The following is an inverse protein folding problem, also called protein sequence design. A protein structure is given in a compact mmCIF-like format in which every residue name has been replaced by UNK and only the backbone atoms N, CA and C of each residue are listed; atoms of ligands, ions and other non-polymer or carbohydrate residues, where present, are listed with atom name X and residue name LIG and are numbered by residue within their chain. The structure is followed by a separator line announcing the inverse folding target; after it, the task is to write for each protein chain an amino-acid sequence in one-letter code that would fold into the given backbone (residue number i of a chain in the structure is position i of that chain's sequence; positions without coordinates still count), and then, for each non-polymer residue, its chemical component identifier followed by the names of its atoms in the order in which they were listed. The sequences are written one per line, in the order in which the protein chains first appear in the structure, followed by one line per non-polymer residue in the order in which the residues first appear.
data_IF_649176496017
#
_entry.id   IF_649176496017
#
_cell.length_a   1.000
_cell.length_b   1.000
_cell.length_c   1.000
_cell.angle_alpha   90.00
_cell.angle_beta   90.00
_cell.angle_gamma   90.00
#
_symmetry.space_group_name_H-M   'P 1'
#
loop_
_entity.id
_entity.type
_entity.pdbx_description
1 polymer ?
#
# COMPACT_ATOMS: atom_id res chain seq x y z
N UNK A 1 24.37 25.84 9.25
CA UNK A 1 25.30 26.65 8.12
C UNK A 1 24.45 27.62 7.11
N UNK A 2 24.75 28.86 6.87
CA UNK A 2 23.98 29.88 5.67
C UNK A 2 25.25 30.13 4.76
N UNK A 3 24.94 29.85 3.15
CA UNK A 3 25.91 30.00 2.64
C UNK A 3 25.11 30.48 1.07
N UNK A 4 24.65 31.49 0.69
CA UNK A 4 24.16 32.04 -0.70
C UNK A 4 22.90 32.15 -0.62
N UNK A 5 21.98 32.15 0.72
CA UNK A 5 21.01 32.72 1.22
C UNK A 5 19.76 31.21 1.74
N UNK A 6 20.98 30.15 1.43
CA UNK A 6 20.60 29.32 1.73
C UNK A 6 21.27 28.53 3.17
N UNK A 7 20.21 27.89 4.01
CA UNK A 7 20.61 27.50 5.12
C UNK A 7 20.13 25.80 5.60
N UNK A 8 21.54 25.50 5.58
CA UNK A 8 21.51 23.88 6.05
C UNK A 8 21.81 23.47 7.41
N UNK A 9 21.01 22.19 8.07
CA UNK A 9 21.01 22.05 9.25
C UNK A 9 21.71 20.45 8.87
N UNK A 10 23.25 20.10 9.79
CA UNK A 10 23.60 18.34 9.79
C UNK A 10 23.45 18.45 11.36
N UNK A 11 23.22 16.62 11.12
CA UNK A 11 23.60 16.33 12.16
C UNK A 11 24.68 15.04 12.44
N UNK A 12 25.56 15.27 13.03
CA UNK A 12 26.23 13.71 12.62
C UNK A 12 26.29 13.63 14.04
N UNK A 13 26.23 12.02 14.28
CA UNK A 13 26.03 11.00 15.40
C UNK A 13 26.85 9.97 15.22
N UNK A 14 27.66 9.42 16.34
CA UNK A 14 28.77 8.94 16.27
C UNK A 14 30.19 9.05 15.57
N UNK A 15 30.18 10.41 16.16
CA UNK A 15 31.77 10.39 15.70
C UNK A 15 32.75 10.67 16.38
N UNK A 16 33.49 9.61 16.54
CA UNK A 16 34.72 9.27 17.43
C UNK A 16 34.85 10.67 17.85
N UNK A 17 35.31 11.27 19.11
CA UNK A 17 36.05 12.11 19.73
C UNK A 17 36.88 11.29 20.71
N UNK A 18 38.39 11.74 20.42
CA UNK A 18 39.27 11.59 21.95
C UNK A 18 39.30 12.49 23.36
N UNK A 19 38.55 13.17 23.17
CA UNK A 19 38.87 14.58 24.25
C UNK A 19 37.84 15.68 23.99
N UNK A 20 37.50 16.37 24.86
CA UNK A 20 36.57 17.61 24.49
C UNK A 20 36.88 19.04 23.55
N UNK A 21 38.11 18.41 23.25
CA UNK A 21 39.25 18.99 21.94
C UNK A 21 38.80 18.91 21.09
N UNK A 22 38.94 17.37 20.71
CA UNK A 22 39.16 16.85 19.37
C UNK A 22 37.42 17.68 18.41
N UNK A 23 38.53 18.06 16.97
CA UNK A 23 37.68 18.91 15.87
C UNK A 23 36.66 17.84 15.28
N UNK A 24 37.16 16.53 15.11
CA UNK A 24 36.19 15.54 14.28
C UNK A 24 35.25 15.54 13.78
N UNK A 25 34.67 16.30 14.71
CA UNK A 25 32.78 16.22 14.97
C UNK A 25 32.48 17.85 13.67
N UNK A 26 33.67 18.65 14.01
CA UNK A 26 33.30 19.60 13.08
C UNK A 26 33.94 19.73 11.62
N UNK A 27 34.95 18.63 11.76
CA UNK A 27 35.49 18.27 10.07
C UNK A 27 34.89 17.80 9.18
N UNK A 28 34.23 16.45 10.15
CA UNK A 28 33.14 15.61 9.57
C UNK A 28 31.78 16.43 9.05
N UNK A 29 31.23 17.42 9.89
CA UNK A 29 30.29 18.41 9.60
C UNK A 29 30.66 19.34 8.24
N UNK A 30 31.80 20.01 8.16
CA UNK A 30 32.49 20.63 7.70
C UNK A 30 32.74 20.04 6.06
N UNK A 31 32.75 19.02 6.33
CA UNK A 31 33.06 17.65 4.94
C UNK A 31 31.84 17.76 4.47
N UNK A 32 30.84 17.20 5.27
CA UNK A 32 29.44 16.86 4.70
C UNK A 32 28.83 18.08 4.18
N UNK A 33 28.97 19.38 4.99
CA UNK A 33 28.10 20.57 4.32
C UNK A 33 28.78 21.16 2.97
N UNK A 34 30.07 21.32 2.50
CA UNK A 34 30.94 21.32 1.62
C UNK A 34 30.14 20.20 0.64
N UNK A 35 30.30 18.89 0.92
CA UNK A 35 29.65 18.34 -0.26
C UNK A 35 28.22 18.48 -0.97
N UNK A 36 27.33 18.51 -0.14
CA UNK A 36 26.20 19.03 0.03
C UNK A 36 25.63 20.77 -1.61
N UNK A 37 26.73 21.32 -0.58
CA UNK A 37 26.86 22.75 -1.48
C UNK A 37 27.68 22.58 -2.80
N UNK A 38 28.33 21.50 -2.72
CA UNK A 38 29.16 21.50 -4.21
C UNK A 38 28.44 20.21 -4.60
N UNK A 39 27.40 19.60 -5.03
CA UNK A 39 26.68 18.61 -5.62
C UNK A 39 25.98 18.89 -5.84
N UNK A 40 24.99 19.51 -4.77
CA UNK A 40 23.23 20.00 -4.61
C UNK A 40 23.32 21.43 -5.28
N UNK A 41 21.67 21.46 -5.80
CA UNK A 41 20.85 22.91 -5.29
C UNK A 41 19.54 23.12 -5.87
N UNK A 42 19.22 24.12 -4.88
CA UNK A 42 17.43 24.36 -4.82
C UNK A 42 17.49 24.91 -6.06
N UNK A 43 16.22 24.08 -6.60
CA UNK A 43 15.91 24.11 -7.84
C UNK A 43 14.11 24.94 -7.09
N UNK A 44 13.93 26.12 -7.77
CA UNK A 44 12.14 25.91 -8.00
C UNK A 44 10.99 25.33 -9.07
N UNK A 45 10.82 25.02 -8.81
CA UNK A 45 9.23 24.12 -9.42
C UNK A 45 8.42 25.45 -9.14
N UNK A 46 8.38 26.32 -10.55
CA UNK A 46 6.76 27.40 -10.37
C UNK A 46 5.56 27.00 -10.35
N UNK A 47 4.84 27.72 -9.95
CA UNK A 47 3.31 27.71 -10.15
C UNK A 47 2.98 27.36 -11.96
N UNK A 48 2.23 26.26 -12.26
CA UNK A 48 1.80 25.82 -13.46
C UNK A 48 2.78 25.10 -14.10
N UNK A 49 3.70 24.85 -13.72
CA UNK A 49 4.65 24.01 -13.79
C UNK A 49 3.92 22.18 -14.27
N UNK A 50 4.39 22.12 -15.70
CA UNK A 50 3.89 20.74 -15.75
C UNK A 50 4.67 19.36 -16.29
N UNK A 51 4.46 18.80 -15.23
CA UNK A 51 5.74 17.34 -15.36
C UNK A 51 5.29 16.41 -16.64
N UNK A 52 6.81 16.66 -17.77
CA UNK A 52 6.35 15.88 -18.94
C UNK A 52 5.59 14.07 -18.48
N UNK A 53 6.25 13.30 -17.39
CA UNK A 53 5.78 11.92 -16.98
C UNK A 53 4.49 12.47 -16.50
N UNK A 54 3.66 13.14 -16.25
CA UNK A 54 2.10 13.22 -16.16
C UNK A 54 1.76 14.12 -16.20
N UNK A 55 1.37 14.35 -17.95
CA UNK A 55 0.38 15.57 -18.06
C UNK A 55 -0.94 16.02 -18.06
N UNK A 56 -1.44 14.55 -17.62
CA UNK A 56 -2.79 15.01 -18.11
C UNK A 56 -3.11 13.16 -17.03
N UNK A 57 -4.51 13.69 -16.20
CA UNK A 57 -4.99 12.82 -15.27
C UNK A 57 -6.50 11.77 -16.00
N UNK A 58 -6.72 10.86 -15.89
CA UNK A 58 -8.09 10.51 -15.89
C UNK A 58 -9.17 10.91 -15.55
N UNK A 59 -10.78 11.45 -16.10
CA UNK A 59 -11.55 12.35 -15.46
C UNK A 59 -12.76 11.10 -15.29
N UNK A 60 -13.22 10.61 -14.32
CA UNK A 60 -14.54 10.46 -14.52
C UNK A 60 -15.59 11.17 -13.75
N UNK A 61 -16.87 10.88 -14.85
CA UNK A 61 -18.09 11.45 -14.35
C UNK A 61 -17.48 12.88 -15.37
N UNK A 62 -17.06 13.46 -15.92
CA UNK A 62 -16.54 14.69 -16.46
C UNK A 62 -17.32 14.72 -17.79
N UNK A 63 -16.96 15.69 -18.87
CA UNK A 63 -17.20 15.87 -20.19
C UNK A 63 -16.30 15.87 -20.68
N UNK A 64 -15.03 16.01 -19.98
CA UNK A 64 -13.43 15.55 -20.63
C UNK A 64 -13.23 14.05 -20.13
N UNK A 65 -12.53 13.33 -21.14
CA UNK A 65 -12.48 12.14 -20.19
C UNK A 65 -10.76 11.87 -19.43
N UNK A 66 -10.10 13.01 -19.42
CA UNK A 66 -8.85 13.72 -19.33
C UNK A 66 -8.70 15.04 -19.04
N UNK A 67 -8.19 15.55 -18.11
CA UNK A 67 -7.69 16.66 -17.50
C UNK A 67 -6.29 17.13 -17.53
N UNK A 68 -5.69 17.85 -17.86
CA UNK A 68 -4.05 18.31 -18.26
C UNK A 68 -3.87 18.78 -15.90
N UNK A 69 -2.84 18.67 -15.32
CA UNK A 69 -2.58 19.06 -14.32
C UNK A 69 -1.28 19.80 -14.08
N UNK A 70 -1.53 20.37 -13.27
CA UNK A 70 -0.64 21.71 -12.78
C UNK A 70 0.31 21.66 -11.44
N UNK A 71 1.53 22.17 -11.25
CA UNK A 71 1.92 22.49 -9.73
C UNK A 71 0.94 23.54 -9.51
N UNK A 72 0.65 23.17 -8.32
CA UNK A 72 -0.70 24.60 -7.30
C UNK A 72 0.16 25.83 -7.30
N UNK A 73 0.98 25.27 -6.77
CA UNK A 73 1.88 26.40 -5.35
C UNK A 73 3.15 26.06 -6.31
N UNK A 74 4.41 26.99 -5.96
CA UNK A 74 6.00 27.02 -6.28
C UNK A 74 6.37 26.25 -5.07
N UNK A 75 7.26 25.01 -5.46
CA UNK A 75 7.82 24.59 -5.01
C UNK A 75 9.29 24.71 -4.60
N UNK A 76 10.23 24.45 -3.64
CA UNK A 76 11.57 24.52 -4.11
C UNK A 76 12.00 23.07 -3.52
N UNK A 77 12.88 22.44 -4.16
CA UNK A 77 13.62 20.98 -4.07
C UNK A 77 15.05 21.72 -3.95
N UNK A 78 16.02 20.17 -3.22
CA UNK A 78 17.34 20.24 -3.52
C UNK A 78 17.84 19.08 -4.17
N UNK A 79 18.18 19.11 -5.37
CA UNK A 79 18.66 17.98 -6.49
C UNK A 79 20.10 18.16 -7.16
N UNK A 80 20.46 16.95 -6.94
CA UNK A 80 21.54 17.18 -7.94
C UNK A 80 22.01 18.52 -9.03
N UNK A 81 23.14 19.07 -8.88
CA UNK A 81 23.36 20.40 -9.78
C UNK A 81 23.15 19.77 -11.00
N UNK A 82 23.57 18.87 -12.02
CA UNK A 82 23.26 18.42 -12.83
C UNK A 82 21.68 18.02 -13.28
N UNK A 83 20.98 17.54 -12.44
CA UNK A 83 19.48 17.05 -12.60
C UNK A 83 18.51 18.19 -12.98
N UNK A 84 18.26 18.59 -14.38
CA UNK A 84 17.49 18.88 -14.62
C UNK A 84 16.17 19.22 -14.47
N UNK A 85 14.72 20.19 -14.44
CA UNK A 85 13.78 20.00 -14.35
C UNK A 85 12.52 18.88 -15.08
N UNK A 86 12.99 19.29 -16.29
CA UNK A 86 12.55 18.98 -17.16
C UNK A 86 12.68 17.03 -16.78
N UNK A 87 13.74 16.68 -16.80
CA UNK A 87 13.83 15.24 -16.39
C UNK A 87 13.57 14.76 -15.28
N UNK A 88 12.65 15.37 -14.36
CA UNK A 88 12.05 14.86 -13.44
C UNK A 88 10.78 13.68 -13.60
N UNK A 89 11.24 12.48 -12.92
CA UNK A 89 9.54 11.71 -12.85
C UNK A 89 8.90 11.99 -11.53
N UNK A 90 7.90 12.22 -11.95
CA UNK A 90 6.59 12.13 -10.90
C UNK A 90 5.52 11.49 -10.93
N UNK A 91 4.98 10.43 -9.87
CA UNK A 91 3.70 10.05 -9.65
C UNK A 91 2.73 11.01 -9.20
N UNK A 92 1.62 10.70 -9.64
CA UNK A 92 0.45 11.34 -9.44
C UNK A 92 -0.29 10.85 -8.55
N UNK A 93 -0.67 11.55 -7.40
CA UNK A 93 -1.48 11.07 -5.81
C UNK A 93 -2.73 9.90 -6.26
N UNK A 94 -3.48 10.02 -7.78
CA UNK A 94 -4.40 9.39 -7.82
C UNK A 94 -4.34 8.91 -9.21
N UNK A 95 -4.97 7.48 -9.69
CA UNK A 95 -5.25 6.89 -10.89
C UNK A 95 -6.09 7.77 -11.70
N UNK A 96 -7.34 8.75 -11.10
CA UNK A 96 -8.64 9.34 -11.67
C UNK A 96 -8.95 10.57 -10.16
N UNK A 97 -9.28 11.72 -11.44
CA UNK A 97 -10.17 12.57 -10.64
C UNK A 97 -11.66 12.55 -10.63
N UNK A 98 -12.15 12.82 -10.36
CA UNK A 98 -13.71 12.50 -10.34
C UNK A 98 -13.90 14.82 -10.34
N UNK A 99 -15.23 14.32 -11.85
CA UNK A 99 -15.76 15.92 -11.85
C UNK A 99 -16.91 16.21 -10.97
N UNK A 100 -16.74 17.02 -10.61
CA UNK A 100 -16.45 18.39 -10.91
C UNK A 100 -15.39 18.89 -10.14
N UNK A 101 -14.42 19.16 -10.90
CA UNK A 101 -12.92 20.21 -10.30
C UNK A 101 -12.89 21.33 -10.63
N UNK A 102 -12.72 22.11 -9.55
CA UNK A 102 -12.92 24.01 -9.56
C UNK A 102 -11.17 23.85 -9.86
N UNK A 103 -11.14 24.95 -10.60
CA UNK A 103 -9.65 25.20 -11.36
C UNK A 103 -9.19 26.26 -10.00
N UNK A 104 -7.08 26.13 -9.79
CA UNK A 104 -7.04 26.41 -8.91
C UNK A 104 -7.50 25.71 -7.64
N UNK A 105 -8.27 24.77 -7.08
CA UNK A 105 -8.24 24.16 -6.15
C UNK A 105 -7.17 22.80 -6.17
N UNK A 106 -7.15 22.14 -5.10
CA UNK A 106 -5.82 20.88 -5.33
C UNK A 106 -6.38 19.68 -5.68
N UNK A 107 -6.41 18.83 -6.73
CA UNK A 107 -6.95 18.13 -6.98
C UNK A 107 -6.21 16.62 -6.89
N UNK A 108 -4.83 16.74 -6.27
CA UNK A 108 -3.74 15.29 -6.21
C UNK A 108 -2.37 16.29 -6.06
N UNK A 109 -1.63 15.36 -5.95
CA UNK A 109 0.10 15.79 -5.34
C UNK A 109 0.73 14.85 -6.35
N UNK A 110 1.79 15.75 -6.85
CA UNK A 110 3.35 14.74 -7.73
C UNK A 110 3.80 14.38 -6.44
N UNK A 111 4.67 13.22 -6.73
CA UNK A 111 5.54 12.68 -5.98
C UNK A 111 7.08 12.38 -6.69
N UNK A 112 7.80 13.21 -6.67
CA UNK A 112 9.12 12.63 -6.90
C UNK A 112 9.40 11.25 -7.40
N UNK A 113 9.57 10.83 -8.01
CA UNK A 113 10.16 9.39 -8.00
C UNK A 113 11.62 9.34 -8.81
N UNK A 114 12.43 7.93 -8.11
CA UNK A 114 13.80 7.79 -8.89
C UNK A 114 15.06 9.09 -8.70
N UNK A 115 14.64 9.91 -8.02
CA UNK A 115 15.86 11.26 -7.79
C UNK A 115 15.84 11.38 -6.78
N UNK A 116 17.34 11.98 -6.50
CA UNK A 116 18.18 11.67 -5.02
C UNK A 116 17.36 13.13 -4.54
N UNK A 117 16.51 13.11 -3.73
CA UNK A 117 16.43 14.76 -3.39
C UNK A 117 16.70 14.94 -1.37
N UNK A 118 17.66 16.01 -1.32
CA UNK A 118 18.32 16.44 -0.39
C UNK A 118 17.03 16.66 0.77
N UNK A 119 15.00 15.86 0.95
CA UNK A 119 14.71 16.33 1.71
C UNK A 119 14.80 14.80 2.38
N UNK A 120 14.46 15.23 3.98
CA UNK A 120 14.33 14.43 4.87
C UNK A 120 13.37 12.83 4.08
N UNK A 121 13.40 11.87 4.86
CA UNK A 121 12.72 10.39 4.29
C UNK A 121 11.41 10.27 3.85
N UNK A 122 10.67 11.24 3.89
CA UNK A 122 9.70 11.89 3.05
C UNK A 122 9.70 11.44 1.54
N UNK A 123 8.69 11.28 0.84
CA UNK A 123 8.65 11.91 -0.63
C UNK A 123 7.99 13.13 -0.65
N UNK A 124 8.36 14.15 -1.35
CA UNK A 124 8.74 15.69 -1.71
C UNK A 124 7.13 15.55 -2.70
N UNK A 125 6.05 15.68 -1.79
CA UNK A 125 4.69 15.94 -2.50
C UNK A 125 4.14 17.75 -2.60
N UNK A 126 3.96 17.70 -3.96
CA UNK A 126 4.00 19.00 -4.46
C UNK A 126 2.12 19.50 -4.98
N UNK A 127 1.94 20.09 -4.25
CA UNK A 127 0.20 20.13 -4.60
C UNK A 127 0.02 20.20 -6.27
N UNK A 128 -1.04 19.51 -7.02
CA UNK A 128 -1.43 19.59 -7.99
C UNK A 128 -2.37 20.44 -8.34
N UNK A 129 -3.28 21.43 -9.37
CA UNK A 129 -4.00 21.76 -9.61
C UNK A 129 -4.40 21.30 -11.03
N UNK A 130 -5.70 21.68 -11.60
CA UNK A 130 -5.97 22.26 -13.13
C UNK A 130 -6.49 23.20 -13.22
N UNK A 131 -5.87 23.97 -14.48
CA UNK A 131 -6.20 25.42 -14.81
C UNK A 131 -7.71 25.75 -15.34
N UNK A 132 -8.43 24.94 -16.11
CA UNK A 132 -9.58 25.62 -15.62
C UNK A 132 -10.64 24.23 -15.66
N UNK A 133 -11.80 24.36 -15.03
CA UNK A 133 -13.06 23.87 -14.22
C UNK A 133 -12.71 22.57 -15.30
N UNK A 134 -12.72 21.14 -14.76
CA UNK A 134 -13.60 20.10 -14.58
C UNK A 134 -15.08 20.01 -14.99
N UNK A 135 -15.91 20.01 -15.88
CA UNK A 135 -17.45 20.60 -15.58
C UNK A 135 -17.53 18.87 -15.70
N UNK A 136 -18.72 18.77 -14.72
CA UNK A 136 -19.48 17.26 -15.21
C UNK A 136 -20.47 16.72 -16.20
N UNK A 137 -20.23 16.26 -17.14
CA UNK A 137 -21.16 15.66 -17.68
C UNK A 137 -22.59 15.43 -17.48
N UNK A 138 -23.70 15.81 -18.46
CA UNK A 138 -25.05 15.88 -18.25
C UNK A 138 -25.43 14.38 -17.67
N UNK A 139 -26.57 14.46 -17.11
CA UNK A 139 -27.32 12.99 -16.81
C UNK A 139 -26.95 12.19 -17.07
N UNK A 140 -28.11 12.13 -18.33
CA UNK A 140 -27.79 11.32 -19.84
C UNK A 140 -27.02 10.86 -19.70
N UNK A 141 -25.97 11.91 -20.25
CA UNK A 141 -24.27 11.03 -20.87
C UNK A 141 -23.72 10.10 -19.21
N UNK A 142 -23.94 10.47 -18.47
CA UNK A 142 -23.23 10.01 -16.74
C UNK A 142 -23.97 8.60 -16.97
N UNK A 143 -25.21 8.59 -16.58
CA UNK A 143 -25.98 7.46 -17.32
C UNK A 143 -25.52 6.35 -18.17
N UNK A 144 -25.45 7.07 -19.34
CA UNK A 144 -25.16 6.28 -20.38
C UNK A 144 -23.58 5.83 -20.26
N UNK A 145 -22.11 6.78 -19.69
CA UNK A 145 -20.94 6.10 -19.96
C UNK A 145 -21.16 4.96 -18.48
N UNK A 146 -22.02 4.98 -17.27
CA UNK A 146 -21.79 4.13 -16.34
C UNK A 146 -23.03 2.74 -16.78
N UNK A 147 -23.82 3.19 -17.73
CA UNK A 147 -24.83 1.57 -18.22
C UNK A 147 -23.62 0.75 -19.77
N UNK A 148 -23.14 1.58 -20.53
CA UNK A 148 -21.84 1.50 -21.84
C UNK A 148 -21.12 1.06 -20.59
N UNK A 149 -20.19 1.45 -19.90
CA UNK A 149 -18.70 1.27 -18.98
C UNK A 149 -19.05 0.20 -18.33
N UNK A 150 -20.09 -0.40 -17.44
CA UNK A 150 -21.13 -1.51 -17.23
C UNK A 150 -21.16 -2.63 -18.48
N UNK A 151 -21.25 -2.19 -19.39
CA UNK A 151 -21.96 -3.82 -20.33
C UNK A 151 -20.02 -4.04 -21.12
N UNK A 152 -19.33 -2.43 -21.43
CA UNK A 152 -17.84 -2.68 -21.65
C UNK A 152 -17.39 -3.38 -21.05
N UNK A 153 -17.56 -2.57 -19.60
CA UNK A 153 -16.75 -3.40 -18.52
C UNK A 153 -17.63 -5.02 -17.73
N UNK A 154 -18.71 -5.15 -18.65
CA UNK A 154 -19.20 -6.57 -18.31
C UNK A 154 -18.94 -7.84 -19.08
N UNK A 155 -18.39 -7.06 -20.53
CA UNK A 155 -17.47 -7.90 -21.32
C UNK A 155 -15.94 -7.90 -21.14
N UNK A 156 -15.46 -7.07 -21.03
CA UNK A 156 -14.02 -6.89 -20.23
C UNK A 156 -14.03 -7.60 -18.96
N UNK A 157 -14.86 -7.36 -17.90
CA UNK A 157 -14.99 -8.39 -16.82
C UNK A 157 -15.57 -9.53 -16.70
N UNK A 158 -16.48 -10.02 -17.63
CA UNK A 158 -16.43 -11.02 -17.88
C UNK A 158 -15.16 -12.46 -18.78
N UNK A 159 -14.43 -11.65 -19.95
CA UNK A 159 -13.19 -11.86 -19.90
C UNK A 159 -11.92 -11.71 -18.96
N UNK A 160 -12.16 -10.61 -18.16
CA UNK A 160 -11.07 -10.09 -17.13
C UNK A 160 -11.44 -11.16 -16.01
N UNK A 161 -12.61 -11.22 -15.75
CA UNK A 161 -13.01 -12.04 -14.61
C UNK A 161 -12.98 -13.68 -14.75
N UNK A 162 -13.08 -14.02 -15.89
CA UNK A 162 -13.07 -15.53 -16.43
C UNK A 162 -10.79 -15.29 -15.92
N UNK A 163 -10.06 -14.72 -16.85
CA UNK A 163 -8.57 -14.84 -17.01
C UNK A 163 -8.25 -14.01 -16.25
N UNK A 164 -8.55 -13.17 -15.08
CA UNK A 164 -8.30 -13.03 -13.62
C UNK A 164 -8.12 -14.39 -12.72
N UNK A 165 -9.99 -15.07 -12.65
CA UNK A 165 -9.99 -16.31 -12.28
C UNK A 165 -9.14 -16.87 -12.34
N UNK A 166 -8.73 -17.35 -13.25
CA UNK A 166 -7.64 -18.89 -13.84
C UNK A 166 -6.25 -18.47 -13.34
N UNK A 167 -6.22 -17.05 -13.96
CA UNK A 167 -4.28 -16.27 -13.59
C UNK A 167 -4.49 -16.44 -11.90
N UNK A 168 -5.37 -16.23 -10.96
CA UNK A 168 -5.41 -16.77 -9.51
C UNK A 168 -5.10 -17.95 -9.44
N UNK A 169 -6.02 -18.91 -9.74
CA UNK A 169 -6.23 -20.09 -9.51
C UNK A 169 -4.63 -21.16 -9.67
N UNK A 170 -3.72 -20.17 -10.79
CA UNK A 170 -2.46 -20.45 -11.28
C UNK A 170 -1.86 -20.53 -9.61
N UNK A 171 -1.84 -19.73 -9.30
CA UNK A 171 -1.02 -19.38 -7.82
C UNK A 171 -1.60 -19.93 -6.76
N UNK A 172 -2.49 -20.97 -6.78
CA UNK A 172 -3.12 -21.56 -5.31
C UNK A 172 -2.17 -23.31 -5.59
N UNK A 173 -1.58 -23.48 -4.35
CA UNK A 173 -0.76 -24.85 -4.34
C UNK A 173 -1.49 -26.25 -4.27
N UNK A 174 -2.82 -25.48 -3.49
CA UNK A 174 -3.87 -26.61 -3.40
C UNK A 174 -4.90 -26.09 -4.06
N UNK A 175 -6.01 -27.44 -4.33
CA UNK A 175 -7.50 -27.00 -4.47
C UNK A 175 -8.00 -26.38 -4.05
N UNK A 176 -9.21 -25.71 -3.70
CA UNK A 176 -10.02 -24.89 -3.22
C UNK A 176 -11.14 -26.18 -2.63
N UNK A 177 -11.13 -26.22 -1.51
CA UNK A 177 -12.40 -27.13 -0.97
C UNK A 177 -13.71 -27.16 -1.41
N UNK A 178 -15.02 -28.18 -1.62
CA UNK A 178 -15.92 -28.23 -2.14
C UNK A 178 -16.95 -26.68 -1.82
N UNK A 179 -16.62 -26.84 0.05
CA UNK A 179 -17.37 -26.26 0.50
C UNK A 179 -16.71 -24.89 1.05
N UNK A 180 -15.66 -24.47 0.54
CA UNK A 180 -15.29 -22.62 0.45
C UNK A 180 -16.42 -21.51 0.18
N UNK A 181 -16.49 -21.18 1.16
CA UNK A 181 -17.45 -19.96 0.30
C UNK A 181 -17.10 -18.79 -0.56
N UNK A 182 -17.66 -18.36 -0.83
CA UNK A 182 -17.86 -17.61 -2.04
C UNK A 182 -16.92 -16.42 -1.85
N UNK A 183 -16.06 -15.85 -2.77
CA UNK A 183 -14.92 -14.67 -2.51
C UNK A 183 -15.71 -13.60 -1.63
N UNK A 184 -15.01 -12.92 -0.97
CA UNK A 184 -15.53 -12.03 -0.16
C UNK A 184 -16.57 -11.89 1.07
N UNK A 185 -16.67 -13.19 1.09
CA UNK A 185 -17.61 -13.38 2.69
C UNK A 185 -16.80 -13.66 3.62
N UNK A 186 -16.55 -12.29 4.73
CA UNK A 186 -15.89 -11.72 5.34
C UNK A 186 -16.37 -12.16 6.76
N UNK A 187 -17.65 -12.16 7.10
CA UNK A 187 -18.92 -12.89 7.81
C UNK A 187 -18.64 -14.19 8.78
N UNK A 188 -17.93 -15.35 7.34
CA UNK A 188 -18.54 -16.29 7.75
C UNK A 188 -17.30 -16.98 7.90
N UNK A 189 -17.12 -18.52 8.34
CA UNK A 189 -15.91 -19.37 8.25
C UNK A 189 -16.05 -19.43 6.82
N UNK A 190 -14.27 -19.67 6.27
CA UNK A 190 -13.43 -20.06 4.93
C UNK A 190 -14.22 -21.34 4.68
N UNK A 191 -14.41 -22.57 5.53
CA UNK A 191 -14.91 -23.76 4.94
C UNK A 191 -16.35 -24.19 6.31
N UNK A 192 -16.87 -24.57 5.66
CA UNK A 192 -18.16 -25.17 6.62
C UNK A 192 -17.97 -25.50 7.47
N UNK A 193 -17.12 -26.70 7.39
CA UNK A 193 -16.81 -27.76 8.35
C UNK A 193 -16.10 -26.85 9.53
N UNK A 194 -15.83 -27.87 10.70
CA UNK A 194 -15.82 -27.66 12.12
C UNK A 194 -13.87 -27.14 11.91
N UNK A 195 -13.78 -26.15 12.53
CA UNK A 195 -12.47 -25.52 12.45
C UNK A 195 -11.35 -26.24 13.41
N UNK A 196 -10.12 -26.69 12.88
CA UNK A 196 -9.60 -27.67 13.71
C UNK A 196 -9.10 -27.25 14.97
N UNK A 197 -8.65 -28.35 16.32
CA UNK A 197 -8.02 -28.16 17.22
C UNK A 197 -6.41 -27.92 16.80
N UNK A 198 -6.35 -26.89 17.07
CA UNK A 198 -4.80 -26.49 16.11
C UNK A 198 -3.91 -26.84 17.46
N UNK A 199 -3.89 -27.20 18.56
CA UNK A 199 -2.97 -27.64 19.11
C UNK A 199 -2.76 -29.30 19.24
N UNK A 200 -4.01 -29.54 18.93
CA UNK A 200 -4.11 -31.62 18.51
C UNK A 200 -3.33 -31.38 16.85
N UNK A 201 -2.94 -30.37 16.40
CA UNK A 201 -2.44 -31.21 14.79
C UNK A 201 -1.38 -31.24 14.85
N UNK A 202 -0.89 -32.59 14.36
CA UNK A 202 0.10 -33.06 14.07
C UNK A 202 1.42 -32.27 13.20
N UNK A 203 2.59 -32.04 13.09
CA UNK A 203 3.28 -31.38 12.11
C UNK A 203 2.38 -29.84 11.64
N UNK A 204 1.99 -29.25 12.32
CA UNK A 204 1.02 -28.00 12.12
C UNK A 204 2.21 -26.90 11.93
N UNK A 205 1.56 -26.06 10.72
CA UNK A 205 2.11 -25.10 9.95
C UNK A 205 1.21 -24.54 9.37
N UNK A 206 2.21 -22.51 8.67
CA UNK A 206 0.79 -21.92 7.97
C UNK A 206 1.55 -21.72 6.67
N UNK A 207 0.70 -22.13 5.81
CA UNK A 207 0.88 -21.15 4.26
C UNK A 207 0.42 -20.64 3.84
N UNK A 208 0.77 -19.11 3.32
CA UNK A 208 -0.09 -18.32 2.65
C UNK A 208 0.65 -18.38 1.18
N UNK A 209 -0.41 -17.92 0.68
CA UNK A 209 0.14 -17.85 -0.87
C UNK A 209 -0.69 -16.36 -1.11
N UNK A 210 0.02 -15.47 -0.84
CA UNK A 210 -0.27 -14.38 -1.56
C UNK A 210 -0.65 -14.20 -3.02
N UNK A 211 -0.66 -14.35 -4.21
CA UNK A 211 -1.30 -13.96 -5.97
C UNK A 211 -2.72 -15.03 -5.87
N UNK A 212 -2.37 -15.85 -4.59
CA UNK A 212 -3.98 -17.06 -4.55
C UNK A 212 -4.79 -16.62 -3.70
N UNK A 213 -4.13 -15.54 -2.94
CA UNK A 213 -5.69 -15.01 -1.85
C UNK A 213 -5.83 -15.98 -0.76
N UNK A 214 -5.18 -17.19 -0.56
CA UNK A 214 -5.52 -18.29 0.63
C UNK A 214 -4.06 -18.18 1.48
N UNK A 215 -4.78 -18.58 2.37
CA UNK A 215 -3.99 -19.08 3.76
C UNK A 215 -4.51 -20.47 4.19
N UNK A 216 -3.73 -21.31 4.22
CA UNK A 216 -3.44 -22.92 4.59
C UNK A 216 -3.49 -23.33 5.60
N UNK A 217 -3.77 -23.86 6.66
CA UNK A 217 -3.84 -24.81 7.80
C UNK A 217 -3.10 -25.63 7.66
N UNK A 218 -1.65 -26.22 7.93
CA UNK A 218 -1.26 -27.78 7.22
C UNK A 218 -1.28 -28.41 8.29
N UNK A 219 -0.92 -29.99 8.35
CA UNK A 219 -0.71 -30.81 8.77
C UNK A 219 0.47 -31.92 7.84
N UNK A 220 1.67 -31.42 8.29
CA UNK A 220 2.70 -31.87 7.15
C UNK A 220 2.42 -31.52 6.10
N UNK A 221 2.27 -32.21 5.34
CA UNK A 221 2.20 -32.13 3.88
C UNK A 221 0.58 -31.62 3.18
N UNK A 222 -0.45 -31.82 4.12
CA UNK A 222 -1.69 -31.75 3.54
C UNK A 222 -2.18 -30.44 4.47
N UNK A 223 -3.09 -30.13 3.41
CA UNK A 223 -4.19 -28.73 3.71
C UNK A 223 -4.81 -29.46 4.69
N UNK A 224 -5.49 -28.86 5.56
CA UNK A 224 -6.41 -29.57 6.58
C UNK A 224 -7.50 -28.40 7.00
N UNK A 225 -7.47 -26.86 6.68
CA UNK A 225 -8.34 -25.93 6.80
C UNK A 225 -7.57 -24.73 5.92
N UNK A 226 -8.62 -24.17 4.51
CA UNK A 226 -8.49 -22.95 4.29
C UNK A 226 -8.90 -22.41 4.26
N UNK A 227 -8.29 -20.72 4.62
CA UNK A 227 -8.92 -19.64 4.96
C UNK A 227 -9.22 -18.61 3.45
N UNK A 228 -10.01 -18.25 3.26
CA UNK A 228 -9.91 -16.94 2.41
C UNK A 228 -9.02 -15.84 3.20
N UNK A 229 -8.03 -15.41 2.12
CA UNK A 229 -7.28 -14.13 2.84
C UNK A 229 -7.35 -13.15 1.55
N UNK A 230 -6.40 -11.80 2.14
CA UNK A 230 -6.13 -10.46 1.56
C UNK A 230 -4.69 -10.68 2.02
N UNK A 231 -3.54 -10.43 1.54
CA UNK A 231 -2.39 -9.78 1.97
C UNK A 231 -2.12 -8.36 1.14
N UNK A 232 -0.72 -8.10 1.50
CA UNK A 232 -0.28 -6.62 1.02
C UNK A 232 -0.39 -6.23 -0.28
N UNK A 233 -0.67 -5.13 -0.84
CA UNK A 233 -0.35 -4.32 -2.00
C UNK A 233 0.61 -4.72 -3.00
N UNK A 234 0.35 -4.88 -4.08
CA UNK A 234 1.68 -5.04 -4.70
C UNK A 234 2.38 -3.72 -5.64
N UNK A 235 3.79 -3.62 -5.44
CA UNK A 235 4.72 -1.91 -5.76
C UNK A 235 5.58 -2.76 -6.87
N UNK A 236 5.56 -2.76 -8.09
CA UNK A 236 6.01 -3.44 -9.46
C UNK A 236 6.80 -5.00 -8.54
N UNK A 237 5.87 -5.78 -8.35
CA UNK A 237 5.92 -7.02 -8.34
C UNK A 237 6.43 -7.66 -7.06
N UNK A 238 6.31 -6.36 -6.24
CA UNK A 238 6.60 -6.56 -4.89
C UNK A 238 5.09 -6.65 -4.17
N UNK A 239 5.34 -6.98 -3.23
CA UNK A 239 4.04 -7.24 -2.15
C UNK A 239 4.47 -6.12 -0.68
N UNK A 240 3.53 -5.63 -0.19
CA UNK A 240 4.22 -5.25 0.85
C UNK A 240 3.88 -6.14 2.01
N UNK A 241 3.85 -7.06 1.85
CA UNK A 241 3.79 -8.45 2.82
C UNK A 241 5.03 -9.37 2.80
N UNK A 242 5.96 -9.64 3.08
CA UNK A 242 7.37 -10.19 2.97
C UNK A 242 6.89 -11.35 2.73
N UNK A 243 7.53 -12.02 1.77
CA UNK A 243 7.83 -13.16 1.60
C UNK A 243 8.84 -13.89 2.25
N UNK A 244 9.11 -14.97 2.58
CA UNK A 244 9.48 -15.91 3.79
C UNK A 244 9.52 -16.69 4.84
N UNK A 245 9.97 -17.74 5.99
CA UNK A 245 9.30 -18.21 7.01
C UNK A 245 9.50 -17.59 8.08
N UNK A 246 8.37 -17.59 8.94
CA UNK A 246 8.04 -17.09 9.68
C UNK A 246 7.34 -17.69 11.10
N UNK A 247 7.35 -17.23 12.33
CA UNK A 247 7.25 -17.91 13.29
C UNK A 247 5.93 -16.87 13.74
N UNK A 248 4.67 -17.74 14.43
CA UNK A 248 3.89 -16.73 15.03
C UNK A 248 4.57 -16.38 16.50
N UNK A 249 4.74 -14.95 16.85
CA UNK A 249 4.94 -14.86 17.85
C UNK A 249 3.99 -14.91 19.09
N UNK A 250 4.30 -13.96 20.15
CA UNK A 250 3.35 -14.04 21.32
C UNK A 250 2.03 -13.24 21.23
N UNK A 251 2.17 -11.79 20.94
CA UNK A 251 1.69 -10.74 20.69
C UNK A 251 0.41 -10.77 20.25
N UNK A 252 -0.82 -10.88 20.48
CA UNK A 252 -2.37 -10.99 19.96
C UNK A 252 -3.19 -10.49 20.69
N UNK A 253 -4.48 -10.03 20.63
CA UNK A 253 -5.40 -9.18 21.18
C UNK A 253 -6.58 -9.28 20.23
N UNK A 254 -7.69 -8.62 20.98
CA UNK A 254 -9.25 -8.72 20.84
C UNK A 254 -9.30 -7.79 19.50
N UNK A 255 -8.47 -6.82 19.48
CA UNK A 255 -8.70 -5.49 18.58
C UNK A 255 -7.80 -4.63 18.39
N UNK A 256 -7.23 -3.80 17.49
CA UNK A 256 -6.56 -2.86 17.38
C UNK A 256 -6.87 -1.64 16.73
N UNK A 257 -6.40 -0.42 16.93
CA UNK A 257 -6.28 0.84 15.92
C UNK A 257 -5.40 1.38 15.64
N UNK A 258 -5.00 1.98 14.40
CA UNK A 258 -3.97 2.66 13.63
C UNK A 258 -4.61 3.89 13.23
N UNK A 259 -4.53 4.95 14.03
CA UNK A 259 -4.92 6.38 13.76
C UNK A 259 -3.98 6.94 12.40
N UNK A 260 -2.65 6.63 12.70
CA UNK A 260 -1.69 6.98 11.01
C UNK A 260 -2.56 6.35 9.80
N UNK A 261 -2.85 5.00 9.66
CA UNK A 261 -3.49 4.51 8.63
C UNK A 261 -5.25 4.75 8.51
N UNK A 262 -5.77 5.07 9.69
CA UNK A 262 -7.32 5.32 9.86
C UNK A 262 -7.34 4.19 9.49
N UNK A 263 -7.09 3.03 10.34
CA UNK A 263 -7.35 1.15 9.94
C UNK A 263 -7.50 0.63 11.13
N UNK A 264 -8.76 0.04 11.50
CA UNK A 264 -8.29 -0.92 12.90
C UNK A 264 -8.95 -2.39 12.45
N UNK A 265 -8.40 -3.14 13.14
CA UNK A 265 -9.17 -4.63 12.71
C UNK A 265 -9.41 -5.68 14.13
N UNK A 266 -9.88 -6.58 14.23
CA UNK A 266 -10.47 -7.41 15.18
C UNK A 266 -9.78 -8.78 15.13
N UNK A 267 -9.21 -9.35 16.26
CA UNK A 267 -8.82 -10.60 16.68
C UNK A 267 -7.71 -10.83 15.67
N UNK A 268 -6.02 -10.22 16.49
CA UNK A 268 -5.11 -10.30 15.76
C UNK A 268 -3.77 -10.92 16.58
N UNK A 269 -2.93 -11.64 15.97
CA UNK A 269 -1.91 -12.68 16.24
C UNK A 269 -0.58 -12.18 15.04
N UNK A 270 -0.03 -12.01 15.97
CA UNK A 270 2.09 -11.15 15.24
C UNK A 270 2.29 -12.66 14.93
N UNK A 271 2.93 -12.65 13.73
CA UNK A 271 3.87 -13.52 12.70
C UNK A 271 5.78 -13.03 12.33
N UNK A 272 5.87 -11.49 12.71
CA UNK A 272 6.72 -10.65 12.36
C UNK A 272 6.92 -9.47 12.97
N UNK A 273 8.13 -9.21 13.54
CA UNK A 273 8.54 -7.49 13.83
C UNK A 273 7.43 -7.56 15.63
N UNK A 274 7.03 -8.40 16.19
CA UNK A 274 6.49 -7.87 17.23
C UNK A 274 5.59 -6.93 17.35
N UNK A 275 4.51 -7.36 16.44
CA UNK A 275 3.16 -6.64 16.51
C UNK A 275 2.76 -5.71 14.92
N UNK A 276 4.01 -5.96 14.23
CA UNK A 276 3.31 -5.01 13.19
C UNK A 276 3.29 -6.05 11.63
N UNK A 277 3.60 -7.56 11.55
CA UNK A 277 3.15 -7.72 10.66
C UNK A 277 2.27 -8.81 11.33
N UNK A 278 0.89 -8.86 10.68
CA UNK A 278 -0.48 -9.80 11.98
C UNK A 278 -1.40 -10.42 10.77
N UNK A 279 -2.15 -11.89 11.36
CA UNK A 279 -2.94 -12.14 10.79
C UNK A 279 -3.57 -11.28 11.92
N UNK A 280 -5.00 -10.90 10.92
CA UNK A 280 -6.07 -10.45 11.67
C UNK A 280 -7.42 -9.94 11.13
N UNK A 281 -8.39 -9.62 11.19
CA UNK A 281 -9.82 -9.72 10.56
C UNK A 281 -9.75 -9.09 9.61
N UNK A 282 -10.83 -8.67 8.49
CA UNK A 282 -10.94 -7.59 7.24
C UNK A 282 -11.23 -6.63 8.47
N UNK A 283 -10.96 -5.39 7.95
CA UNK A 283 -9.97 -4.20 8.76
C UNK A 283 -11.76 -3.32 8.50
N UNK A 284 -11.42 -2.41 10.41
CA UNK A 284 -12.40 -1.69 10.79
C UNK A 284 -12.36 -0.32 10.17
N UNK A 285 -13.04 0.54 10.31
CA UNK A 285 -13.15 2.26 10.89
C UNK A 285 -12.67 2.77 11.79
N UNK A 286 -12.77 3.61 12.58
CA UNK A 286 -12.35 3.92 13.78
C UNK A 286 -13.36 4.05 14.93
N UNK A 287 -14.97 4.35 14.17
CA UNK A 287 -16.38 3.29 15.54
C UNK A 287 -15.81 2.09 15.42
N UNK A 288 -15.00 1.31 14.99
CA UNK A 288 -15.16 -0.38 15.03
C UNK A 288 -16.33 -0.88 14.45
N UNK A 289 -16.94 -0.08 13.07
CA UNK A 289 -17.86 -0.79 12.27
C UNK A 289 -16.36 -1.79 11.19
N UNK A 290 -17.61 -2.36 9.98
CA UNK A 290 -16.63 -3.21 9.43
C UNK A 290 -16.24 -2.22 8.22
N UNK A 291 -15.43 -2.32 7.50
CA UNK A 291 -15.18 -1.61 6.56
C UNK A 291 -15.63 -2.26 5.09
N UNK A 292 -16.53 -2.21 4.50
CA UNK A 292 -17.18 -3.21 3.85
C UNK A 292 -16.71 -3.08 2.44
N UNK A 293 -16.05 -2.07 1.79
CA UNK A 293 -15.49 -1.91 0.49
C UNK A 293 -14.10 -2.70 0.50
N UNK A 294 -13.28 -2.57 1.87
CA UNK A 294 -11.70 -3.34 2.34
C UNK A 294 -12.13 -4.84 2.27
N UNK A 295 -13.75 -5.11 3.01
CA UNK A 295 -13.68 -6.59 3.62
C UNK A 295 -13.98 -7.27 2.12
N UNK A 296 -14.85 -6.62 0.86
CA UNK A 296 -15.02 -7.12 -0.31
C UNK A 296 -13.77 -7.91 -1.18
N UNK A 297 -12.99 -7.31 -0.78
CA UNK A 297 -11.57 -7.88 -1.34
C UNK A 297 -10.98 -9.42 -0.87
N UNK A 298 -11.83 -9.56 0.02
CA UNK A 298 -11.20 -11.24 1.03
C UNK A 298 -11.33 -12.06 0.06
N UNK A 299 -9.74 -13.05 -0.37
CA UNK A 299 -10.05 -13.70 -1.44
C UNK A 299 -9.48 -13.59 -2.53
N UNK A 300 -9.98 -11.92 -3.24
CA UNK A 300 -10.37 -12.07 -4.33
C UNK A 300 -8.60 -11.43 -4.84
N UNK A 301 -7.96 -10.14 -3.84
CA UNK A 301 -7.01 -9.51 -4.39
C UNK A 301 -6.50 -9.08 -3.21
N UNK A 302 -5.44 -8.35 -3.67
CA UNK A 302 -4.31 -7.53 -2.17
C UNK A 302 -5.20 -6.09 -1.84
N UNK A 303 -4.98 -6.06 -0.64
CA UNK A 303 -5.30 -4.60 0.12
C UNK A 303 -4.87 -4.20 1.36
N UNK A 304 -3.73 -5.17 1.64
CA UNK A 304 -3.33 -4.31 2.75
C UNK A 304 -2.06 -3.96 3.22
N UNK A 305 -1.54 -3.20 4.05
CA UNK A 305 -0.35 -2.41 4.12
C UNK A 305 0.50 -3.68 4.71
N UNK A 306 0.53 -4.97 4.59
CA UNK A 306 1.78 -6.24 4.79
C UNK A 306 1.09 -6.94 5.72
N UNK A 307 -0.06 -6.95 6.11
CA UNK A 307 -0.56 -7.92 7.22
C UNK A 307 -1.28 -8.53 6.11
N UNK A 308 -2.11 -9.77 6.89
CA UNK A 308 -2.80 -11.30 6.39
C UNK A 308 -4.22 -10.67 6.80
N UNK A 309 -4.64 -10.40 5.98
CA UNK A 309 -6.31 -9.95 6.68
C UNK A 309 -7.56 -11.48 6.53
N UNK A 310 -8.17 -12.22 7.32
CA UNK A 310 -8.84 -12.93 7.65
C UNK A 310 -10.05 -12.39 7.21
N UNK A 311 -10.75 -13.78 7.48
CA UNK A 311 -12.40 -13.39 8.00
C UNK A 311 -12.45 -13.32 9.49
N UNK A 312 -13.80 -12.74 9.89
CA UNK A 312 -14.31 -12.50 11.54
C UNK A 312 -13.70 -13.42 12.02
N UNK A 313 -14.67 -14.82 11.80
CA UNK A 313 -14.55 -15.96 12.22
C UNK A 313 -13.27 -16.94 11.99
N UNK A 314 -12.77 -16.55 11.36
CA UNK A 314 -11.16 -17.17 11.51
C UNK A 314 -10.16 -16.12 11.64
N UNK A 315 -10.10 -15.46 11.74
CA UNK A 315 -9.50 -14.23 12.31
C UNK A 315 -9.75 -14.67 13.91
N UNK A 316 -10.64 -14.67 14.67
CA UNK A 316 -10.71 -15.32 16.05
C UNK A 316 -10.33 -16.43 16.38
N UNK A 317 -10.74 -17.54 15.40
CA UNK A 317 -10.58 -19.03 15.75
C UNK A 317 -8.35 -18.76 15.55
N UNK A 318 -8.10 -18.14 14.86
CA UNK A 318 -6.77 -18.74 14.54
C UNK A 318 -5.90 -17.67 16.16
N UNK A 319 -6.38 -16.79 16.35
CA UNK A 319 -5.48 -15.52 17.51
C UNK A 319 -5.83 -16.60 18.77
N UNK A 320 -7.13 -17.18 18.99
CA UNK A 320 -7.34 -17.85 20.05
C UNK A 320 -6.75 -19.04 20.09
N UNK A 321 -6.09 -19.75 19.18
CA UNK A 321 -5.61 -21.24 19.41
C UNK A 321 -4.83 -21.09 18.83
N UNK A 322 -4.39 -20.96 17.66
CA UNK A 322 -2.67 -21.33 16.95
C UNK A 322 -1.70 -21.10 17.83
N UNK A 323 -0.28 -22.15 18.60
CA UNK A 323 0.58 -21.89 18.99
C UNK A 323 1.53 -20.58 18.89
N UNK A 324 2.47 -20.09 19.79
CA UNK A 324 3.63 -19.25 19.63
C UNK A 324 4.57 -20.39 19.24
N UNK A 325 5.65 -20.20 18.30
CA UNK A 325 6.23 -20.47 17.30
C UNK A 325 5.86 -21.61 16.39
N UNK A 326 4.47 -21.61 16.07
CA UNK A 326 4.01 -22.00 14.21
C UNK A 326 4.72 -21.33 13.41
N UNK A 327 5.21 -22.46 12.66
CA UNK A 327 5.51 -21.92 11.11
C UNK A 327 4.73 -21.36 10.69
N UNK A 328 5.20 -20.12 9.83
CA UNK A 328 4.57 -19.63 9.04
C UNK A 328 5.07 -19.48 7.41
N UNK A 329 4.88 -19.97 6.45
CA UNK A 329 5.67 -20.01 4.90
C UNK A 329 5.06 -18.98 4.39
N UNK A 330 5.53 -17.59 3.85
CA UNK A 330 4.68 -16.92 3.08
C UNK A 330 5.47 -16.70 1.70
N UNK A 331 4.53 -17.14 0.68
CA UNK A 331 5.12 -17.19 -0.62
C UNK A 331 4.17 -16.23 -1.64
N UNK A 332 4.51 -15.93 -2.91
CA UNK A 332 3.46 -15.70 -4.15
C UNK A 332 2.44 -16.73 -4.46
N UNK A 333 3.48 -17.89 -4.44
CA UNK A 333 2.82 -19.02 -4.99
C UNK A 333 2.14 -19.78 -3.79
#
# INVERSE_FOLDING_TARGET
MKKNGRRLVTVVMGAQHASGDDPSRFIQTKKLLKYIFDNYSSKKIKQGYSFASVRKVKVVDGKEKSAPVYVKESAVVWLPKKQQLSNLKVKFSKNTIHAPQISGKTVGRFYLINTPVLNSNKDVAIKATVHQDVKQANFLVRIWNRLFNQQQNSHEKANSSVTTAQKVKKFRPYQDPKDLVKAGTWNKKSENKEQPDLTKVKDLWIRVSLKGNRTYIMSGKKPIYTMLSTGGVYHKNKSDTPTGTYHIQHERGAAFYNHKLNEGAKYYVSWKDHGVYLFHSVPTKSDGSINKEEAKKLGKSPGSHGCIRLSIPDSKWLAATVPAGTKVVIKNL
#
